data_IF_461254154209
#
_entry.id   IF_461254154209
#
_cell.length_a   1.000
_cell.length_b   1.000
_cell.length_c   1.000
_cell.angle_alpha   90.00
_cell.angle_beta   90.00
_cell.angle_gamma   90.00
#
_symmetry.space_group_name_H-M   'P 1'
#
loop_
_entity.id
_entity.type
_entity.pdbx_description
1 polymer ?
#
# COMPACT_ATOMS: atom_id res chain seq x y z
N UNK A 1 -26.41 -41.37 32.00
CA UNK A 1 -26.88 -40.26 31.34
C UNK A 1 -26.33 -38.74 31.09
N UNK A 2 -26.34 -38.43 32.63
CA UNK A 2 -25.28 -36.72 32.01
C UNK A 2 -23.67 -37.27 32.08
N UNK A 3 -23.48 -38.18 32.61
CA UNK A 3 -22.09 -38.88 32.19
C UNK A 3 -21.28 -38.68 31.00
N UNK A 4 -22.52 -39.32 30.23
CA UNK A 4 -21.91 -39.79 28.38
C UNK A 4 -22.13 -38.49 27.80
N UNK A 5 -22.76 -37.40 28.53
CA UNK A 5 -23.07 -35.90 27.76
C UNK A 5 -21.98 -35.50 27.48
N UNK A 6 -21.09 -35.16 28.96
CA UNK A 6 -20.23 -34.56 29.70
C UNK A 6 -18.80 -34.76 28.97
N UNK A 7 -18.47 -36.09 28.68
CA UNK A 7 -18.05 -36.89 27.69
C UNK A 7 -17.99 -36.79 26.38
N UNK A 8 -19.21 -36.37 25.98
CA UNK A 8 -19.43 -35.90 24.29
C UNK A 8 -19.28 -34.43 23.94
N UNK A 9 -18.87 -33.61 25.10
CA UNK A 9 -19.26 -32.35 24.93
C UNK A 9 -17.56 -31.96 24.89
N UNK A 10 -16.96 -32.85 26.09
CA UNK A 10 -15.36 -32.46 26.07
C UNK A 10 -14.54 -32.96 24.63
N UNK A 11 -15.12 -34.26 24.05
CA UNK A 11 -14.70 -34.78 22.86
C UNK A 11 -14.81 -33.68 21.52
N UNK A 12 -15.62 -33.03 21.71
CA UNK A 12 -16.53 -31.92 20.64
C UNK A 12 -15.53 -30.91 20.71
N UNK A 13 -15.50 -30.06 21.94
CA UNK A 13 -14.25 -28.98 22.22
C UNK A 13 -12.80 -29.37 22.28
N UNK A 14 -12.63 -30.70 22.31
CA UNK A 14 -11.08 -30.92 21.65
C UNK A 14 -11.02 -31.16 20.28
N UNK A 15 -11.85 -31.22 19.14
CA UNK A 15 -12.18 -32.05 18.24
C UNK A 15 -11.97 -30.58 17.37
N UNK A 16 -12.68 -29.35 17.89
CA UNK A 16 -12.86 -27.90 17.38
C UNK A 16 -11.38 -27.46 17.72
N UNK A 17 -10.66 -27.20 18.41
CA UNK A 17 -9.39 -26.85 18.60
C UNK A 17 -8.23 -27.58 17.87
N UNK A 18 -8.43 -28.74 17.33
CA UNK A 18 -7.50 -29.68 16.65
C UNK A 18 -7.87 -28.54 15.20
N UNK A 19 -8.73 -28.31 14.82
CA UNK A 19 -9.25 -27.76 13.92
C UNK A 19 -8.82 -26.41 13.26
N UNK A 20 -8.74 -25.49 14.65
CA UNK A 20 -8.38 -23.81 14.39
C UNK A 20 -6.90 -24.08 14.36
N UNK A 21 -6.01 -25.20 14.17
CA UNK A 21 -4.45 -25.45 14.05
C UNK A 21 -4.27 -25.43 12.33
N UNK A 22 -5.25 -25.89 11.76
CA UNK A 22 -4.80 -25.90 10.22
C UNK A 22 -5.69 -24.49 9.43
N UNK A 23 -4.72 -23.56 9.97
CA UNK A 23 -4.42 -22.21 8.80
C UNK A 23 -3.37 -22.73 8.27
N UNK A 24 -3.59 -22.72 6.60
CA UNK A 24 -2.50 -22.99 5.07
C UNK A 24 -1.61 -22.16 6.06
N UNK A 25 -0.61 -22.45 5.41
CA UNK A 25 0.34 -21.78 5.64
C UNK A 25 0.39 -20.37 4.76
N UNK A 26 0.66 -19.43 4.78
CA UNK A 26 0.43 -18.65 3.76
C UNK A 26 1.76 -18.83 2.76
N UNK A 27 1.44 -18.74 1.27
CA UNK A 27 2.81 -19.16 0.86
C UNK A 27 4.14 -18.21 0.97
N UNK A 28 5.08 -19.50 1.34
CA UNK A 28 6.20 -18.28 1.82
C UNK A 28 7.07 -17.84 0.08
N UNK A 29 6.15 -16.78 0.13
CA UNK A 29 7.08 -15.77 -1.30
C UNK A 29 8.24 -15.55 -0.55
N UNK A 30 9.44 -15.59 -1.32
CA UNK A 30 10.91 -15.06 -0.81
C UNK A 30 10.56 -13.68 -0.97
N UNK A 31 10.43 -12.81 0.30
CA UNK A 31 10.67 -11.40 0.23
C UNK A 31 11.58 -10.70 -1.14
N UNK A 32 11.34 -10.16 -2.12
CA UNK A 32 12.11 -9.55 -2.53
C UNK A 32 13.20 -8.90 -1.92
N UNK A 33 14.57 -8.78 -1.63
CA UNK A 33 15.27 -8.36 -1.28
C UNK A 33 15.07 -6.61 -1.10
N UNK A 34 14.62 -6.33 0.26
CA UNK A 34 14.36 -4.91 -0.11
C UNK A 34 15.49 -4.02 -0.28
N UNK A 35 15.24 -2.79 -1.46
CA UNK A 35 16.23 -1.83 -1.85
C UNK A 35 16.43 -1.09 -0.76
N UNK A 36 17.72 -0.45 -0.70
CA UNK A 36 18.50 0.02 0.68
C UNK A 36 17.80 1.14 0.43
N UNK A 37 16.80 1.63 -0.56
CA UNK A 37 15.95 3.07 -0.87
C UNK A 37 14.45 2.44 -1.01
N UNK A 38 13.52 2.56 -0.54
CA UNK A 38 12.04 2.43 -1.40
C UNK A 38 12.00 4.18 -1.56
N UNK A 39 11.51 3.80 -3.34
CA UNK A 39 10.93 4.90 -4.23
C UNK A 39 9.28 4.41 -4.49
N UNK A 40 8.51 5.38 -4.32
CA UNK A 40 7.11 5.61 -5.01
C UNK A 40 6.98 7.03 -5.17
N UNK A 41 6.30 6.46 -6.56
CA UNK A 41 5.31 7.39 -7.75
C UNK A 41 4.27 7.73 -7.71
N UNK A 42 3.15 8.32 -7.02
CA UNK A 42 1.94 8.13 -7.30
C UNK A 42 1.63 9.00 -8.22
N UNK A 43 0.59 8.28 -9.58
CA UNK A 43 0.33 9.02 -10.50
C UNK A 43 -1.25 9.21 -10.57
N UNK A 44 -1.72 10.39 -10.28
CA UNK A 44 -2.79 10.56 -10.87
C UNK A 44 -3.65 11.85 -10.63
N UNK A 45 -4.75 11.43 -9.51
CA UNK A 45 -6.06 13.26 -9.32
C UNK A 45 -6.10 13.50 -7.88
N UNK A 46 -6.83 13.68 -7.33
CA UNK A 46 -7.16 13.93 -5.83
C UNK A 46 -7.32 12.67 -5.39
N UNK A 47 -8.16 12.03 -5.51
CA UNK A 47 -7.70 10.23 -5.03
C UNK A 47 -5.96 10.00 -4.85
N UNK A 48 -5.46 10.16 -5.95
CA UNK A 48 -4.16 9.74 -5.51
C UNK A 48 -3.25 10.45 -4.13
N UNK A 49 -4.07 11.93 -4.18
CA UNK A 49 -3.48 12.81 -3.36
C UNK A 49 -3.54 12.39 -2.14
N UNK A 50 -5.08 11.49 -1.84
CA UNK A 50 -5.77 11.25 -0.62
C UNK A 50 -5.18 10.42 -0.24
N UNK A 51 -4.57 8.79 -0.81
CA UNK A 51 -3.50 8.10 -0.65
C UNK A 51 -2.35 8.56 -0.54
N UNK A 52 -1.56 9.44 -0.70
CA UNK A 52 -0.35 9.78 -0.38
C UNK A 52 0.36 10.91 0.33
N UNK A 53 -0.76 11.55 0.89
CA UNK A 53 -1.29 12.67 1.54
C UNK A 53 -0.09 12.14 3.12
N UNK A 54 -0.52 11.32 4.03
CA UNK A 54 0.27 10.75 5.03
C UNK A 54 1.10 9.79 5.31
N UNK A 55 1.32 9.28 3.77
CA UNK A 55 2.24 8.50 3.24
C UNK A 55 3.98 8.35 3.76
N UNK A 56 4.23 8.94 3.73
CA UNK A 56 5.36 10.04 4.92
C UNK A 56 5.04 9.61 6.02
N UNK A 57 4.56 9.90 7.30
CA UNK A 57 4.02 9.57 8.47
C UNK A 57 3.90 7.82 8.97
N UNK A 58 3.15 7.32 7.81
CA UNK A 58 3.06 5.75 7.80
C UNK A 58 4.05 5.13 7.52
N UNK A 59 5.44 5.63 6.65
CA UNK A 59 6.33 4.77 6.57
C UNK A 59 7.53 5.09 8.12
N UNK A 60 7.44 6.21 7.98
CA UNK A 60 8.05 6.32 9.44
C UNK A 60 8.08 5.89 10.63
N UNK A 61 6.32 5.59 10.77
CA UNK A 61 5.88 4.89 11.95
C UNK A 61 6.14 3.24 11.96
N UNK A 62 6.06 3.12 10.17
CA UNK A 62 6.75 1.35 9.92
C UNK A 62 8.20 1.34 9.69
N UNK A 63 8.71 2.30 10.50
CA UNK A 63 10.47 2.26 10.33
C UNK A 63 10.80 2.15 9.52
N UNK A 64 10.22 2.21 8.11
CA UNK A 64 10.84 2.53 7.03
C UNK A 64 11.37 4.04 6.69
N UNK A 65 12.94 4.23 7.08
CA UNK A 65 13.22 5.56 6.78
C UNK A 65 13.92 5.92 5.81
N UNK A 66 14.46 5.07 4.52
CA UNK A 66 15.10 5.02 3.53
C UNK A 66 14.17 5.23 2.20
N UNK A 67 13.03 6.54 1.97
CA UNK A 67 12.51 6.25 1.28
C UNK A 67 12.55 7.89 0.72
N UNK A 68 11.52 7.36 -0.74
CA UNK A 68 11.85 8.85 -1.64
C UNK A 68 10.38 8.52 -2.33
N UNK A 69 9.58 10.01 -1.73
CA UNK A 69 8.10 9.91 -2.82
C UNK A 69 7.80 10.75 -3.47
N UNK A 70 7.46 10.78 -4.54
CA UNK A 70 6.95 11.68 -5.82
C UNK A 70 5.70 11.48 -5.83
N UNK A 71 5.03 12.42 -6.49
CA UNK A 71 3.65 12.70 -6.89
C UNK A 71 3.69 13.64 -8.03
N UNK A 72 2.91 12.95 -9.28
CA UNK A 72 2.91 13.87 -10.19
C UNK A 72 0.79 13.52 -10.35
N UNK A 73 0.59 15.01 -10.08
CA UNK A 73 -0.63 15.16 -9.88
C UNK A 73 -1.69 16.19 -11.00
N UNK A 74 -2.51 15.52 -11.82
CA UNK A 74 -3.01 16.58 -12.64
C UNK A 74 -4.91 16.43 -12.59
N UNK A 75 -5.59 17.54 -11.95
CA UNK A 75 -7.31 17.24 -11.28
C UNK A 75 -8.08 16.94 -11.77
N UNK A 76 -8.55 16.22 -11.37
CA UNK A 76 -10.10 15.56 -12.07
C UNK A 76 -9.32 14.56 -13.63
N UNK A 77 -8.33 13.83 -13.55
CA UNK A 77 -7.48 13.23 -14.58
C UNK A 77 -8.33 12.05 -14.65
N UNK A 78 -8.58 11.08 -15.62
CA UNK A 78 -8.61 9.60 -15.83
C UNK A 78 -7.81 8.88 -16.31
N UNK A 79 -7.87 7.74 -16.24
CA UNK A 79 -6.58 7.15 -16.93
C UNK A 79 -6.63 7.27 -18.36
N UNK A 80 -7.46 6.88 -18.51
CA UNK A 80 -7.29 7.81 -20.49
C UNK A 80 -6.61 8.70 -20.91
N UNK A 81 -6.96 9.91 -19.92
CA UNK A 81 -6.28 11.10 -20.09
C UNK A 81 -4.49 10.96 -19.98
N UNK A 82 -3.88 10.39 -18.68
CA UNK A 82 -2.87 9.67 -18.07
C UNK A 82 -2.49 8.96 -19.33
N UNK A 83 -2.94 8.05 -20.09
CA UNK A 83 -2.35 7.51 -21.11
C UNK A 83 -1.94 8.47 -22.33
N UNK A 84 -3.35 9.56 -22.73
CA UNK A 84 -3.04 10.53 -23.57
C UNK A 84 -1.63 11.65 -23.40
N UNK A 85 -1.37 11.50 -22.29
CA UNK A 85 -0.50 12.26 -22.02
C UNK A 85 0.99 11.95 -21.59
N UNK A 86 0.82 10.88 -21.54
CA UNK A 86 2.24 9.94 -21.53
C UNK A 86 2.80 9.56 -23.00
N UNK A 87 1.67 9.23 -23.88
CA UNK A 87 1.67 9.38 -25.37
C UNK A 87 2.31 10.56 -25.67
N UNK A 88 1.97 12.00 -25.40
CA UNK A 88 2.02 13.02 -26.42
C UNK A 88 3.32 13.62 -25.56
N UNK A 89 4.15 13.08 -24.80
CA UNK A 89 5.02 13.61 -23.96
C UNK A 89 4.70 15.06 -23.10
N UNK A 90 3.33 14.88 -22.70
CA UNK A 90 2.52 16.39 -22.55
C UNK A 90 2.89 17.07 -21.10
N UNK A 91 3.50 17.94 -20.99
CA UNK A 91 4.27 18.36 -19.53
C UNK A 91 2.27 19.18 -19.20
N UNK A 92 1.94 17.91 -18.28
CA UNK A 92 0.71 18.69 -17.28
C UNK A 92 0.44 18.39 -15.92
N UNK A 93 1.83 17.38 -15.69
CA UNK A 93 1.74 17.52 -14.16
C UNK A 93 1.84 18.36 -13.21
N UNK A 94 1.42 18.33 -12.19
CA UNK A 94 2.21 19.37 -11.23
C UNK A 94 2.90 18.58 -10.38
N UNK A 95 4.49 18.41 -10.58
CA UNK A 95 4.92 17.54 -9.61
C UNK A 95 5.51 18.01 -8.31
N UNK A 96 4.90 16.75 -7.20
CA UNK A 96 5.92 17.07 -5.52
C UNK A 96 6.32 15.76 -5.39
N UNK A 97 7.19 16.40 -4.53
CA UNK A 97 7.76 15.32 -4.05
C UNK A 97 8.40 15.81 -2.49
N UNK A 98 8.14 14.60 -1.40
CA UNK A 98 7.73 14.34 -0.23
C UNK A 98 9.16 14.72 0.42
N UNK A 99 9.64 15.81 1.25
CA UNK A 99 10.73 16.08 2.27
C UNK A 99 10.72 16.24 3.25
N UNK A 100 11.24 15.33 4.33
CA UNK A 100 11.06 15.89 5.67
C UNK A 100 9.60 15.38 6.39
N UNK A 101 8.86 14.58 5.73
CA UNK A 101 7.60 14.52 6.12
C UNK A 101 6.37 15.79 5.54
N UNK A 102 7.00 16.55 4.21
CA UNK A 102 6.55 17.47 3.97
C UNK A 102 6.35 17.57 2.15
N UNK A 103 5.12 17.72 1.84
CA UNK A 103 5.15 17.57 0.31
C UNK A 103 5.46 19.30 -0.25
N UNK A 104 6.69 19.33 -1.38
CA UNK A 104 6.94 20.71 -1.83
C UNK A 104 7.30 20.36 -3.56
N UNK A 105 6.41 21.20 -3.81
CA UNK A 105 6.31 21.16 -5.29
C UNK A 105 7.64 21.86 -6.19
N UNK A 106 7.95 20.55 -6.67
CA UNK A 106 9.01 20.59 -7.53
C UNK A 106 8.76 21.10 -9.34
N UNK A 107 7.48 20.82 -9.70
CA UNK A 107 7.67 21.54 -10.88
C UNK A 107 6.04 21.37 -11.11
N UNK A 108 5.83 22.59 -11.69
CA UNK A 108 4.07 22.51 -12.61
C UNK A 108 3.86 22.20 -13.95
N UNK A 109 4.75 21.70 -14.46
CA UNK A 109 4.95 21.67 -15.93
C UNK A 109 5.43 19.92 -15.90
N UNK A 110 5.20 18.97 -15.34
CA UNK A 110 5.95 17.70 -15.36
C UNK A 110 5.39 16.85 -16.29
N UNK A 111 6.63 16.37 -17.42
CA UNK A 111 5.91 14.60 -18.21
C UNK A 111 6.15 13.47 -17.38
N UNK A 112 5.25 12.58 -17.89
CA UNK A 112 5.20 11.33 -16.95
C UNK A 112 6.38 10.47 -17.33
#
# INVERSE_FOLDING_TARGET
>A
MKKLFRFALCAFALLAVLTLRAQPEAPNFPLPVRPDTLRILGVGNSFTDDGMMYLPELLEAAGIRNVVLGRLYYPGCSLRQHCEFDAADAPKYTYYKSERNRWTTVSEAATL
#
